data_IF_657014603057
#
_entry.id   IF_657014603057
#
_cell.length_a   1.000
_cell.length_b   1.000
_cell.length_c   1.000
_cell.angle_alpha   90.00
_cell.angle_beta   90.00
_cell.angle_gamma   90.00
#
_symmetry.space_group_name_H-M   'P 1'
#
loop_
_entity.id
_entity.type
_entity.pdbx_description
1 polymer ?
#
# COMPACT_ATOMS: atom_id res chain seq x y z
N UNK A 1 12.01 -18.15 -15.76
CA UNK A 1 11.80 -17.23 -15.88
C UNK A 1 11.25 -16.81 -13.85
N UNK A 2 11.19 -15.02 -14.05
CA UNK A 2 11.05 -14.99 -12.58
C UNK A 2 9.84 -14.00 -12.67
N UNK A 3 8.86 -14.71 -11.29
CA UNK A 3 7.91 -13.80 -10.97
C UNK A 3 8.39 -13.27 -9.70
N UNK A 4 7.05 -12.17 -9.69
CA UNK A 4 6.93 -11.46 -7.96
C UNK A 4 5.87 -11.72 -7.55
N UNK A 5 6.19 -12.09 -6.01
CA UNK A 5 5.48 -12.09 -4.85
C UNK A 5 4.07 -10.93 -5.32
N UNK A 6 2.42 -11.48 -5.24
CA UNK A 6 1.63 -10.26 -4.55
C UNK A 6 1.88 -10.16 -3.43
N UNK A 7 2.11 -8.48 -3.37
CA UNK A 7 1.66 -8.20 -1.77
C UNK A 7 -0.06 -7.81 -1.58
N UNK A 8 -0.22 -8.54 -0.34
CA UNK A 8 -1.22 -8.86 0.61
C UNK A 8 -1.36 -8.57 1.71
N UNK A 9 -2.13 -8.04 2.48
CA UNK A 9 -2.24 -7.20 4.05
C UNK A 9 -2.49 -8.98 4.69
N UNK A 10 -2.01 -8.93 6.05
CA UNK A 10 -2.06 -9.88 6.76
C UNK A 10 -3.84 -10.77 6.70
N UNK A 11 -4.01 -9.42 6.88
CA UNK A 11 -6.08 -10.01 6.60
C UNK A 11 -6.45 -10.50 5.03
N UNK A 12 -5.88 -10.49 4.45
CA UNK A 12 -5.92 -11.01 2.89
C UNK A 12 -6.55 -10.11 2.26
N UNK A 13 -6.44 -8.90 2.01
CA UNK A 13 -6.84 -7.90 1.04
C UNK A 13 -5.58 -7.38 0.39
N UNK A 14 -6.19 -6.75 -1.03
CA UNK A 14 -4.92 -6.51 -2.01
C UNK A 14 -4.19 -5.21 -1.60
N UNK A 15 -2.96 -5.23 -1.08
CA UNK A 15 -2.21 -3.86 -1.05
C UNK A 15 -2.62 -2.52 -1.89
N UNK A 16 -2.64 -1.72 -1.81
CA UNK A 16 -3.01 -0.09 -2.78
C UNK A 16 -4.52 0.02 -2.54
N UNK A 17 -5.60 -1.01 -2.25
CA UNK A 17 -6.43 -0.28 -2.22
C UNK A 17 -6.79 0.35 -0.94
N UNK A 18 -7.22 1.53 -0.43
CA UNK A 18 -7.80 1.99 1.08
C UNK A 18 -9.34 2.50 0.56
N UNK A 19 -10.09 2.16 1.71
CA UNK A 19 -11.36 2.90 1.63
C UNK A 19 -11.79 4.09 0.94
N UNK A 20 -10.72 4.75 0.53
CA UNK A 20 -10.83 5.87 -0.63
C UNK A 20 -10.18 5.74 -2.25
N UNK A 21 -10.12 4.44 -1.93
CA UNK A 21 -9.67 3.78 -3.44
C UNK A 21 -8.04 3.60 -3.72
N UNK A 22 -7.44 3.62 -5.14
CA UNK A 22 -5.93 3.76 -5.54
C UNK A 22 -5.09 4.56 -4.56
N UNK A 23 -4.16 4.18 -4.30
CA UNK A 23 -2.80 4.86 -3.83
C UNK A 23 -2.25 5.18 -5.43
N UNK A 24 -1.98 6.25 -5.51
CA UNK A 24 -1.38 7.02 -7.18
C UNK A 24 0.03 7.45 -6.90
N UNK A 25 0.95 7.42 -7.62
CA UNK A 25 2.29 8.10 -7.88
C UNK A 25 1.89 9.55 -7.93
N UNK A 26 0.63 9.93 -8.97
CA UNK A 26 0.66 11.15 -9.52
C UNK A 26 0.05 11.47 -8.54
N UNK A 27 0.80 13.21 -8.06
CA UNK A 27 0.45 14.03 -6.49
C UNK A 27 -0.73 14.60 -7.22
N UNK A 28 -1.31 14.60 -7.89
CA UNK A 28 -2.40 15.20 -8.02
C UNK A 28 -3.75 14.12 -7.97
N UNK A 29 -3.30 12.93 -8.22
CA UNK A 29 -4.74 11.77 -7.58
C UNK A 29 -3.81 11.45 -6.45
N UNK A 30 -2.95 11.39 -5.70
CA UNK A 30 -2.69 11.30 -4.06
C UNK A 30 -1.72 12.34 -3.90
N UNK A 31 -1.96 12.98 -3.01
CA UNK A 31 -1.14 14.16 -2.73
C UNK A 31 0.00 13.61 -1.94
N UNK A 32 1.24 14.13 -2.08
CA UNK A 32 1.94 13.23 -1.15
C UNK A 32 2.04 13.37 0.60
N UNK A 33 1.27 14.40 0.98
CA UNK A 33 0.79 13.82 2.65
C UNK A 33 0.01 12.71 2.33
N UNK A 34 -1.14 12.20 1.92
CA UNK A 34 -1.92 11.13 1.84
C UNK A 34 -1.38 9.63 1.39
N UNK A 35 -0.17 9.98 0.20
CA UNK A 35 0.87 8.50 0.33
C UNK A 35 1.74 8.59 1.45
N UNK A 36 2.42 9.88 2.01
CA UNK A 36 2.94 9.09 3.42
C UNK A 36 2.29 8.78 4.74
N UNK A 37 0.73 9.08 4.52
CA UNK A 37 -0.38 8.68 5.69
C UNK A 37 -0.61 7.01 5.12
N UNK A 38 -0.62 6.79 4.41
CA UNK A 38 -1.35 5.39 3.90
C UNK A 38 0.30 4.32 4.14
N UNK A 39 1.06 4.86 3.63
CA UNK A 39 2.46 4.30 4.06
C UNK A 39 2.72 3.94 5.83
N UNK A 40 2.28 5.00 6.53
CA UNK A 40 2.40 4.99 7.91
C UNK A 40 1.94 4.39 8.46
N UNK A 41 -0.05 4.55 7.69
CA UNK A 41 -0.88 3.60 8.53
C UNK A 41 -1.14 2.07 8.58
N UNK A 42 0.33 1.45 7.67
CA UNK A 42 0.61 0.02 7.43
C UNK A 42 0.47 -0.75 9.07
N UNK A 43 -0.40 -1.75 9.11
CA UNK A 43 -0.20 -2.38 10.50
C UNK A 43 1.33 -3.22 10.45
N UNK A 44 1.59 -3.13 11.99
CA UNK A 44 2.84 -3.71 12.33
C UNK A 44 3.30 -4.90 11.56
N UNK A 45 2.27 -5.99 11.54
CA UNK A 45 2.66 -7.46 10.70
C UNK A 45 2.80 -7.19 9.55
N UNK A 46 2.31 -6.13 8.92
CA UNK A 46 2.89 -6.09 7.00
C UNK A 46 3.71 -5.24 6.96
N UNK A 47 4.22 -4.43 7.71
CA UNK A 47 5.23 -3.78 7.84
C UNK A 47 6.31 -4.14 6.84
N UNK A 48 6.85 -5.20 7.58
CA UNK A 48 7.90 -5.83 7.14
C UNK A 48 8.15 -6.88 5.70
N UNK A 49 6.25 -7.18 5.08
CA UNK A 49 6.41 -7.28 3.85
C UNK A 49 6.41 -5.98 2.64
N UNK A 50 6.48 -4.92 3.07
CA UNK A 50 6.72 -3.70 2.67
C UNK A 50 8.25 -3.23 1.90
N UNK A 51 9.12 -3.70 3.37
CA UNK A 51 10.43 -3.19 3.12
C UNK A 51 11.15 -3.86 2.38
#
# INVERSE_FOLDING_TARGET
GMTFKLLTTSDGRKMGKTQSGAVWLDARKTSPYDFFQYWRNIDDADVINCM
#
